data_IF_082348827490
#
_entry.id   IF_082348827490
#
_cell.length_a   1.000
_cell.length_b   1.000
_cell.length_c   1.000
_cell.angle_alpha   90.00
_cell.angle_beta   90.00
_cell.angle_gamma   90.00
#
_symmetry.space_group_name_H-M   'P 1'
#
loop_
_entity.id
_entity.type
_entity.pdbx_description
1 polymer ?
#
# COMPACT_ATOMS: atom_id res chain seq x y z
N UNK A 1 -1.46 17.85 -14.78
CA UNK A 1 -2.64 19.22 -14.21
C UNK A 1 -2.83 20.06 -12.86
N UNK A 2 -2.82 20.73 -12.77
CA UNK A 2 -2.93 21.90 -11.55
C UNK A 2 -5.05 22.22 -11.58
N UNK A 3 -5.56 21.37 -10.59
CA UNK A 3 -6.70 21.80 -10.07
C UNK A 3 -7.21 22.70 -10.04
N UNK A 4 -7.82 23.75 -9.96
CA UNK A 4 -8.76 24.67 -9.59
C UNK A 4 -9.54 25.22 -8.30
N UNK A 5 -10.16 23.47 -8.55
CA UNK A 5 -11.09 23.03 -7.70
C UNK A 5 -10.90 21.85 -7.06
N UNK A 6 -11.95 20.71 -6.27
CA UNK A 6 -11.74 19.58 -6.19
C UNK A 6 -11.82 18.81 -7.19
N UNK A 7 -10.90 18.37 -7.89
CA UNK A 7 -11.10 17.20 -8.54
C UNK A 7 -12.51 16.48 -8.90
N UNK A 8 -13.02 16.17 -8.17
CA UNK A 8 -14.47 15.38 -8.75
C UNK A 8 -15.15 16.63 -9.04
N UNK A 9 -15.20 18.08 -9.03
CA UNK A 9 -15.99 19.24 -9.68
C UNK A 9 -15.31 19.45 -10.88
N UNK A 10 -13.94 19.72 -11.17
CA UNK A 10 -13.73 19.65 -11.93
C UNK A 10 -13.66 18.78 -13.44
N UNK A 11 -14.03 17.68 -12.86
CA UNK A 11 -14.37 16.61 -14.28
C UNK A 11 -16.38 16.50 -14.13
N UNK A 12 -16.65 17.36 -13.04
CA UNK A 12 -17.79 17.40 -13.21
C UNK A 12 -18.05 18.92 -14.21
N UNK A 13 -17.85 19.54 -14.13
CA UNK A 13 -17.59 20.73 -15.02
C UNK A 13 -17.09 20.47 -16.57
N UNK A 14 -16.24 19.86 -16.71
CA UNK A 14 -16.15 19.15 -18.21
C UNK A 14 -16.40 18.12 -18.51
N UNK A 15 -17.25 16.76 -17.80
CA UNK A 15 -17.77 15.96 -18.27
C UNK A 15 -19.15 15.44 -17.06
N UNK A 16 -20.04 16.24 -17.17
CA UNK A 16 -20.83 15.90 -16.30
C UNK A 16 -21.75 14.15 -16.25
N UNK A 17 -21.81 14.14 -17.48
CA UNK A 17 -22.75 12.83 -17.56
C UNK A 17 -21.32 11.67 -18.08
N UNK A 18 -20.90 11.84 -17.96
CA UNK A 18 -19.66 10.34 -18.14
C UNK A 18 -18.97 9.81 -16.94
N UNK A 19 -18.91 8.72 -17.07
CA UNK A 19 -18.81 7.62 -15.82
C UNK A 19 -17.98 7.93 -14.84
N UNK A 20 -17.99 8.03 -13.63
CA UNK A 20 -16.76 8.51 -12.64
C UNK A 20 -16.56 7.26 -11.79
N UNK A 21 -17.68 6.19 -11.67
CA UNK A 21 -17.48 5.66 -10.48
C UNK A 21 -18.75 3.85 -10.42
N UNK A 22 -18.18 3.47 -10.08
CA UNK A 22 -18.93 1.68 -9.87
C UNK A 22 -19.04 1.42 -8.82
N UNK A 23 -20.25 1.73 -8.24
CA UNK A 23 -20.65 0.73 -6.55
C UNK A 23 -21.01 -0.33 -6.70
N UNK A 24 -20.49 -1.73 -6.90
CA UNK A 24 -21.24 -2.45 -7.15
C UNK A 24 -21.77 -2.72 -8.30
N UNK A 25 -23.01 -2.65 -8.78
CA UNK A 25 -24.04 -2.80 -9.68
C UNK A 25 -23.66 -1.11 -10.22
N UNK A 26 -24.23 0.04 -9.01
CA UNK A 26 -24.64 1.11 -9.08
C UNK A 26 -23.56 1.87 -9.90
N UNK A 27 -23.77 2.35 -11.29
CA UNK A 27 -22.96 3.52 -11.90
C UNK A 27 -22.75 4.90 -11.99
N UNK A 28 -22.31 5.58 -10.93
CA UNK A 28 -22.34 7.09 -10.95
C UNK A 28 -21.60 8.32 -12.11
N UNK A 29 -22.02 8.98 -12.57
CA UNK A 29 -21.84 9.90 -13.04
C UNK A 29 -21.29 11.04 -12.39
N UNK A 30 -20.44 12.11 -12.98
CA UNK A 30 -19.37 12.81 -12.51
C UNK A 30 -20.46 13.54 -11.60
N UNK A 31 -21.52 14.08 -12.07
CA UNK A 31 -22.93 14.89 -11.54
C UNK A 31 -23.29 14.47 -10.24
N UNK A 32 -23.55 13.02 -10.87
CA UNK A 32 -24.11 12.29 -9.20
C UNK A 32 -23.45 11.93 -8.49
N UNK A 33 -22.14 11.57 -8.36
CA UNK A 33 -21.12 11.68 -7.32
C UNK A 33 -20.91 12.86 -6.84
N UNK A 34 -20.87 14.24 -7.29
CA UNK A 34 -20.66 15.25 -6.93
C UNK A 34 -21.87 15.68 -5.74
N UNK A 35 -23.24 15.29 -6.26
CA UNK A 35 -24.19 15.04 -5.30
C UNK A 35 -23.82 14.75 -3.73
N UNK A 36 -23.95 13.24 -4.23
CA UNK A 36 -23.56 12.67 -3.09
C UNK A 36 -22.56 12.99 -1.89
N UNK A 37 -21.43 13.69 -2.79
CA UNK A 37 -20.38 13.92 -1.72
C UNK A 37 -20.66 15.26 -1.32
N UNK A 38 -21.51 16.22 -1.86
CA UNK A 38 -21.87 17.34 -1.58
C UNK A 38 -22.60 16.91 -0.46
N UNK A 39 -24.00 16.09 -0.21
CA UNK A 39 -24.83 15.98 0.81
C UNK A 39 -24.38 15.59 1.52
N UNK A 40 -23.43 14.32 1.65
CA UNK A 40 -22.45 13.97 3.09
C UNK A 40 -21.64 14.84 3.39
N UNK A 41 -21.35 15.83 2.74
CA UNK A 41 -20.51 16.78 3.45
C UNK A 41 -20.68 17.52 4.18
N UNK A 42 -21.95 17.93 3.87
CA UNK A 42 -22.91 18.82 4.51
C UNK A 42 -23.56 17.79 5.64
N UNK A 43 -23.46 16.89 5.34
CA UNK A 43 -24.05 16.16 6.62
C UNK A 43 -22.97 15.85 7.98
N UNK A 44 -21.45 16.10 7.46
CA UNK A 44 -20.53 15.83 8.55
C UNK A 44 -20.58 17.76 9.68
N UNK A 45 -20.87 18.40 8.19
CA UNK A 45 -20.26 19.33 9.20
C UNK A 45 -21.70 19.75 10.27
N UNK A 46 -22.93 19.79 9.77
CA UNK A 46 -23.87 19.41 10.52
C UNK A 46 -23.46 18.54 12.24
N UNK A 47 -22.67 17.67 12.04
CA UNK A 47 -21.95 16.72 12.82
C UNK A 47 -21.21 17.86 13.56
N UNK A 48 -20.52 18.71 13.12
CA UNK A 48 -19.81 19.38 13.85
C UNK A 48 -18.07 19.29 13.11
N UNK A 49 -17.75 18.46 12.08
CA UNK A 49 -16.73 18.51 11.36
C UNK A 49 -16.30 19.79 11.05
N UNK A 50 -14.95 20.22 11.19
CA UNK A 50 -14.30 21.62 10.94
C UNK A 50 -13.05 21.28 9.85
N UNK A 51 -12.63 22.20 9.35
CA UNK A 51 -11.46 22.26 8.13
C UNK A 51 -10.59 22.07 9.08
N UNK A 52 -9.46 21.17 9.05
CA UNK A 52 -8.00 20.51 9.52
C UNK A 52 -8.22 19.98 10.83
N UNK A 53 -10.06 19.73 10.91
CA UNK A 53 -9.75 18.57 12.18
C UNK A 53 -9.39 16.97 11.97
N UNK A 54 -8.88 16.54 12.76
CA UNK A 54 -8.44 15.35 12.50
C UNK A 54 -10.02 14.05 12.17
N UNK A 55 -10.05 13.10 12.04
CA UNK A 55 -11.54 12.13 11.85
C UNK A 55 -10.53 11.12 11.59
N UNK A 56 -10.85 10.03 12.42
CA UNK A 56 -11.13 8.31 12.61
C UNK A 56 -11.64 7.94 11.39
N UNK A 57 -11.14 7.67 10.71
CA UNK A 57 -12.00 6.63 9.21
C UNK A 57 -11.86 5.00 9.61
N UNK A 58 -12.62 4.44 10.28
CA UNK A 58 -11.71 2.82 10.65
C UNK A 58 -13.17 2.09 9.40
N UNK A 59 -12.47 1.67 8.62
CA UNK A 59 -13.34 0.77 7.42
C UNK A 59 -12.59 0.14 6.48
N UNK A 60 -12.94 -0.95 6.19
CA UNK A 60 -12.25 -1.92 4.97
C UNK A 60 -12.91 -0.76 3.33
N UNK A 61 -12.34 -1.47 2.62
CA UNK A 61 -12.75 -0.76 1.09
C UNK A 61 -14.41 -1.23 1.20
N UNK A 62 -15.35 0.12 0.71
CA UNK A 62 -16.75 -0.36 0.24
C UNK A 62 -17.12 0.79 -0.16
N UNK A 63 -17.80 1.15 -0.93
CA UNK A 63 -18.98 2.23 -1.59
C UNK A 63 -19.04 3.42 -0.84
N UNK A 64 -19.40 3.23 0.28
CA UNK A 64 -19.55 4.30 1.64
C UNK A 64 -18.53 4.58 1.76
N UNK A 65 -17.27 3.92 2.39
CA UNK A 65 -16.02 4.73 2.63
C UNK A 65 -15.41 5.41 1.71
N UNK A 66 -15.67 4.89 0.31
CA UNK A 66 -15.12 5.90 -0.50
C UNK A 66 -15.80 6.89 -0.66
N UNK A 67 -16.94 7.34 -0.47
CA UNK A 67 -17.75 8.65 -0.48
C UNK A 67 -17.62 9.58 0.96
N UNK A 68 -17.41 8.77 1.72
CA UNK A 68 -17.20 9.17 3.39
C UNK A 68 -15.93 9.94 3.21
N UNK A 69 -15.01 9.26 2.68
CA UNK A 69 -13.08 9.89 2.44
C UNK A 69 -13.43 11.37 1.38
N UNK A 70 -14.46 11.29 0.42
CA UNK A 70 -14.28 12.18 -0.27
C UNK A 70 -14.95 13.45 0.11
N UNK A 71 -16.27 13.00 1.05
CA UNK A 71 -16.90 14.14 1.57
C UNK A 71 -15.85 14.91 2.71
N UNK A 72 -15.34 14.43 3.63
CA UNK A 72 -14.47 14.54 4.97
C UNK A 72 -13.28 15.20 4.04
N UNK A 73 -12.43 14.84 2.87
CA UNK A 73 -11.63 15.80 2.27
C UNK A 73 -12.25 17.03 1.98
N UNK A 74 -13.78 16.93 1.43
CA UNK A 74 -14.30 18.43 0.91
C UNK A 74 -14.57 19.29 2.24
N UNK A 75 -14.95 18.39 3.42
CA UNK A 75 -15.25 19.07 4.64
C UNK A 75 -13.83 20.02 5.37
N UNK A 76 -12.73 20.00 4.23
CA UNK A 76 -10.94 20.07 4.86
C UNK A 76 -10.41 19.53 6.21
N UNK A 77 -11.23 18.24 6.35
CA UNK A 77 -10.97 17.15 7.38
C UNK A 77 -9.61 16.46 7.20
N UNK A 78 -8.46 16.07 8.11
CA UNK A 78 -7.85 15.41 7.89
C UNK A 78 -7.51 14.05 8.12
N UNK A 79 -7.91 13.14 7.83
CA UNK A 79 -8.77 11.51 7.55
C UNK A 79 -7.20 11.10 8.01
N UNK A 80 -7.68 10.28 9.05
CA UNK A 80 -6.83 8.71 9.66
C UNK A 80 -7.57 7.74 9.62
N UNK A 81 -7.04 7.42 8.08
CA UNK A 81 -7.61 6.01 8.28
C UNK A 81 -6.70 4.96 8.80
N UNK A 82 -7.92 4.08 9.61
CA UNK A 82 -7.14 2.92 10.24
C UNK A 82 -7.82 1.26 9.44
N UNK A 83 -6.98 0.77 9.45
CA UNK A 83 -7.54 -1.12 9.05
C UNK A 83 -8.35 -1.30 10.58
N UNK A 84 -9.79 -1.77 10.64
CA UNK A 84 -10.43 -2.55 11.24
C UNK A 84 -9.60 -3.78 12.31
N UNK A 85 -8.72 -3.93 11.81
CA UNK A 85 -8.09 -5.44 12.56
C UNK A 85 -6.81 -4.67 13.28
N UNK A 86 -6.62 -3.69 13.32
CA UNK A 86 -5.98 -3.17 14.80
C UNK A 86 -6.58 -2.85 15.96
N UNK A 87 -5.93 -4.18 16.86
CA UNK A 87 -6.74 -3.91 18.74
C UNK A 87 -7.20 -2.66 19.13
N UNK A 88 -8.42 -2.77 19.10
CA UNK A 88 -9.17 -1.59 19.93
C UNK A 88 -8.14 -1.09 20.73
N UNK A 89 -7.57 -1.67 22.02
CA UNK A 89 -6.90 -0.90 23.11
C UNK A 89 -5.70 -0.54 22.45
N UNK A 90 -4.56 -0.87 21.48
CA UNK A 90 -3.82 -0.19 21.19
C UNK A 90 -4.64 0.94 20.38
N UNK A 91 -5.40 0.79 19.18
CA UNK A 91 -5.61 2.11 18.60
C UNK A 91 -6.02 3.20 19.67
N UNK A 92 -7.00 3.19 20.56
CA UNK A 92 -6.78 3.80 22.53
C UNK A 92 -5.68 4.64 22.57
N UNK A 93 -4.46 3.76 22.61
CA UNK A 93 -3.37 4.48 23.01
C UNK A 93 -2.90 4.77 22.09
N UNK A 94 -2.97 4.96 20.41
CA UNK A 94 -2.37 5.59 19.99
C UNK A 94 -3.07 7.66 19.32
N UNK A 95 -4.53 7.10 19.47
CA UNK A 95 -5.02 7.88 19.13
C UNK A 95 -5.04 9.19 19.59
N UNK A 96 -4.45 9.51 21.34
CA UNK A 96 -4.27 11.05 21.92
C UNK A 96 -2.82 11.58 21.28
N UNK A 97 -2.23 10.74 20.42
CA UNK A 97 -0.63 11.05 19.79
C UNK A 97 -1.01 12.21 18.46
N UNK A 98 -2.13 11.67 17.70
CA UNK A 98 -2.64 11.80 16.17
C UNK A 98 -3.72 13.07 16.16
N UNK A 99 -4.34 13.57 17.56
CA UNK A 99 -5.35 15.07 17.54
C UNK A 99 -6.76 14.86 16.67
N UNK A 100 -6.88 13.49 16.67
CA UNK A 100 -8.28 12.70 16.40
C UNK A 100 -9.50 13.72 17.27
N UNK A 101 -10.51 14.61 16.64
CA UNK A 101 -12.30 14.96 17.58
C UNK A 101 -12.68 14.00 17.11
N UNK A 102 -12.94 13.34 15.57
CA UNK A 102 -14.59 12.87 15.75
C UNK A 102 -13.70 10.90 15.06
N UNK A 103 -14.90 10.34 14.76
CA UNK A 103 -14.70 8.86 14.73
C UNK A 103 -15.32 8.59 13.73
N UNK A 104 -15.50 8.15 12.42
CA UNK A 104 -16.74 7.43 11.51
C UNK A 104 -15.90 6.04 11.51
N UNK A 105 -17.07 5.09 12.11
CA UNK A 105 -16.50 3.59 12.20
C UNK A 105 -17.83 2.80 11.16
N UNK A 106 -17.30 2.48 10.35
CA UNK A 106 -18.19 1.65 8.86
C UNK A 106 -17.74 0.26 9.23
N UNK A 107 -17.14 -0.35 10.39
CA UNK A 107 -16.63 -1.82 10.42
C UNK A 107 -16.94 -2.26 11.81
N UNK A 108 -18.68 -2.75 12.20
CA UNK A 108 -19.05 -3.45 13.33
C UNK A 108 -18.41 -2.53 14.39
N UNK A 109 -17.48 -2.03 14.96
CA UNK A 109 -17.19 -1.34 15.97
C UNK A 109 -17.98 -0.35 16.87
N UNK A 110 -17.94 -0.98 18.57
CA UNK A 110 -18.32 0.10 19.37
C UNK A 110 -17.67 2.02 19.06
N UNK A 111 -17.84 2.75 19.93
CA UNK A 111 -18.18 4.15 19.50
C UNK A 111 -16.56 3.70 21.02
N UNK A 112 -15.78 5.07 20.59
CA UNK A 112 -14.47 5.57 21.07
C UNK A 112 -15.25 6.86 22.39
N UNK A 113 -15.16 6.83 23.50
CA UNK A 113 -15.57 7.45 24.22
C UNK A 113 -14.84 9.32 24.52
N UNK A 114 -13.57 8.84 23.92
CA UNK A 114 -13.01 10.38 23.65
C UNK A 114 -13.34 10.98 22.61
N UNK A 115 -13.83 10.53 21.43
CA UNK A 115 -14.46 11.03 20.34
C UNK A 115 -16.12 11.09 19.31
N UNK A 116 -15.96 11.77 19.45
CA UNK A 116 -17.54 12.45 18.52
C UNK A 116 -17.34 11.31 17.46
N UNK A 117 -18.73 10.44 17.59
CA UNK A 117 -18.61 9.63 16.89
C UNK A 117 -19.81 9.50 15.01
N UNK A 118 -19.38 9.96 14.30
CA UNK A 118 -20.17 10.33 13.04
C UNK A 118 -20.67 9.38 12.59
N UNK A 119 -22.28 9.85 12.01
CA UNK A 119 -22.90 8.84 11.06
C UNK A 119 -23.09 9.21 9.87
N UNK A 120 -23.23 8.32 8.78
CA UNK A 120 -23.63 8.64 7.29
C UNK A 120 -24.67 9.41 7.18
N UNK A 121 -24.72 10.65 7.18
CA UNK A 121 -26.21 11.24 7.21
C UNK A 121 -26.16 12.44 6.28
N UNK A 122 -27.22 12.21 5.13
CA UNK A 122 -26.90 13.47 3.90
C UNK A 122 -27.78 14.64 4.55
N UNK A 123 -27.38 15.99 4.24
CA UNK A 123 -28.10 17.22 4.78
C UNK A 123 -28.39 17.95 3.49
N UNK A 124 -28.93 19.12 3.92
CA UNK A 124 -29.00 20.55 2.69
C UNK A 124 -28.04 21.61 3.43
N UNK A 125 -27.07 21.93 2.50
CA UNK A 125 -26.48 23.12 2.48
C UNK A 125 -24.84 22.79 1.97
N UNK A 126 -24.45 24.65 1.80
CA UNK A 126 -23.01 24.42 1.42
C UNK A 126 -21.90 23.56 2.11
N UNK A 127 -20.93 23.09 2.12
CA UNK A 127 -20.46 22.36 2.53
C UNK A 127 -19.06 22.74 1.97
N UNK A 128 -18.20 23.34 2.03
CA UNK A 128 -16.43 23.64 1.29
C UNK A 128 -15.80 24.10 1.76
N UNK A 129 -14.81 24.10 1.94
CA UNK A 129 -13.86 24.58 3.00
C UNK A 129 -12.68 24.68 2.15
N UNK A 130 -13.10 25.07 0.93
CA UNK A 130 -12.18 25.63 -0.59
C UNK A 130 -11.11 24.36 -0.75
N UNK A 131 -10.62 24.51 -2.10
CA UNK A 131 -9.62 23.62 -2.68
C UNK A 131 -8.51 23.92 -2.30
N UNK A 132 -7.66 23.43 -1.75
CA UNK A 132 -6.43 23.72 -1.59
C UNK A 132 -5.25 22.75 -1.25
N UNK A 133 -4.39 22.62 -2.03
CA UNK A 133 -3.54 21.39 -2.05
C UNK A 133 -2.73 20.81 -1.26
N UNK A 134 -2.01 22.28 -0.85
CA UNK A 134 -1.49 21.94 0.45
C UNK A 134 -1.50 21.99 1.85
N UNK A 135 -3.18 21.67 2.18
CA UNK A 135 -4.03 21.37 3.29
C UNK A 135 -3.48 20.10 3.63
N UNK A 136 -3.12 19.94 4.95
CA UNK A 136 -2.73 18.21 5.47
C UNK A 136 -4.30 17.51 4.88
N UNK A 137 -4.40 16.00 4.34
CA UNK A 137 -5.35 15.37 3.93
C UNK A 137 -5.50 14.21 4.46
N UNK A 138 -4.10 13.21 4.65
CA UNK A 138 -4.21 12.17 5.20
C UNK A 138 -3.35 11.82 6.30
N UNK A 139 -3.48 11.09 7.19
CA UNK A 139 -2.70 10.78 7.99
C UNK A 139 -2.31 9.55 8.22
N UNK A 140 -1.22 8.52 7.45
CA UNK A 140 -1.64 7.41 7.38
C UNK A 140 0.03 6.74 7.71
N UNK A 141 -1.03 5.34 8.53
CA UNK A 141 -0.21 4.42 9.92
C UNK A 141 0.77 4.07 9.00
N UNK A 142 2.23 3.86 9.32
CA UNK A 142 3.51 3.69 9.21
C UNK A 142 4.01 2.36 10.09
N UNK A 143 4.61 1.20 10.05
CA UNK A 143 4.58 0.71 10.92
C UNK A 143 6.68 0.39 11.45
N UNK A 144 6.56 1.98 12.34
CA UNK A 144 8.04 1.91 12.48
C UNK A 144 8.73 1.41 13.18
N UNK A 145 10.13 0.69 12.65
CA UNK A 145 10.79 -0.47 13.21
C UNK A 145 11.62 -0.35 14.44
N UNK A 146 11.16 0.70 15.22
CA UNK A 146 12.00 1.22 16.34
C UNK A 146 10.47 1.92 17.79
N UNK A 147 9.49 1.44 17.73
CA UNK A 147 8.20 1.64 18.51
C UNK A 147 6.88 2.14 18.36
N UNK A 148 6.32 2.93 18.55
CA UNK A 148 4.50 2.87 18.08
C UNK A 148 4.78 3.56 16.94
N UNK A 149 3.32 3.30 16.22
CA UNK A 149 3.18 3.91 14.68
C UNK A 149 3.20 5.33 14.44
N UNK A 150 3.63 5.59 13.44
CA UNK A 150 3.91 7.04 13.00
C UNK A 150 2.80 7.25 12.33
N UNK A 151 2.46 8.80 12.23
CA UNK A 151 1.66 8.82 11.02
C UNK A 151 1.96 9.93 9.70
N UNK A 152 2.49 9.39 8.84
CA UNK A 152 2.62 10.06 7.65
C UNK A 152 1.68 11.04 7.13
N UNK A 153 2.16 12.51 7.33
CA UNK A 153 0.68 13.41 6.85
C UNK A 153 1.19 13.77 5.22
N UNK A 154 0.26 13.83 4.79
CA UNK A 154 0.24 13.66 3.13
C UNK A 154 -0.86 15.29 2.73
N UNK A 155 -0.46 15.89 1.58
CA UNK A 155 -1.11 16.40 0.84
C UNK A 155 -1.73 16.31 -0.09
N UNK A 156 -2.94 16.81 -0.24
CA UNK A 156 -3.34 16.08 -1.78
C UNK A 156 -2.37 16.74 -3.18
N UNK A 157 -1.43 17.63 -3.04
CA UNK A 157 -0.48 18.00 -4.01
C UNK A 157 0.23 17.02 -3.87
N UNK A 158 0.66 16.50 -2.67
CA UNK A 158 1.67 15.37 -3.07
C UNK A 158 1.42 13.91 -3.38
N UNK A 159 -0.04 13.25 -3.43
CA UNK A 159 -0.69 12.74 -3.71
C UNK A 159 -0.81 12.63 -5.38
N UNK A 160 -1.27 13.76 -5.94
CA UNK A 160 -1.45 13.93 -7.07
C UNK A 160 -0.03 13.53 -8.00
N UNK A 161 1.05 14.61 -7.53
CA UNK A 161 2.19 14.27 -7.79
C UNK A 161 2.75 12.52 -7.61
N UNK A 162 2.49 11.96 -6.86
CA UNK A 162 2.50 10.67 -6.83
C UNK A 162 1.93 9.94 -7.78
N UNK A 163 0.31 10.30 -7.77
CA UNK A 163 -0.39 9.75 -8.98
C UNK A 163 0.00 10.16 -10.14
N UNK A 164 1.11 11.70 -10.66
CA UNK A 164 1.31 11.92 -11.93
C UNK A 164 2.51 11.15 -12.58
N UNK A 165 3.66 11.14 -11.48
CA UNK A 165 4.11 9.99 -11.41
C UNK A 165 4.04 8.62 -12.10
N UNK A 166 3.21 7.79 -11.54
CA UNK A 166 2.72 6.48 -12.14
C UNK A 166 2.01 6.54 -13.78
N UNK A 167 1.20 7.30 -13.68
CA UNK A 167 0.40 7.54 -14.89
C UNK A 167 1.37 8.46 -15.79
N UNK A 168 2.60 9.12 -16.00
CA UNK A 168 3.80 8.86 -16.94
C UNK A 168 3.86 7.62 -17.16
N UNK A 169 4.30 6.65 -16.65
CA UNK A 169 4.26 4.90 -16.80
C UNK A 169 3.15 4.41 -17.62
N UNK A 170 2.39 4.84 -17.02
CA UNK A 170 1.33 3.44 -16.99
C UNK A 170 -0.01 4.12 -17.79
N UNK A 171 -0.61 3.34 -18.93
CA UNK A 171 -1.06 3.72 -19.77
C UNK A 171 -2.64 3.60 -18.77
N UNK A 172 -3.42 4.87 -18.60
CA UNK A 172 -4.44 4.61 -17.61
C UNK A 172 -5.25 5.77 -18.77
N UNK A 173 -6.59 5.86 -19.27
CA UNK A 173 -7.40 6.65 -20.00
C UNK A 173 -8.65 7.07 -20.17
N UNK A 174 -9.38 7.78 -20.43
CA UNK A 174 -10.60 7.72 -20.79
C UNK A 174 -11.30 6.16 -21.00
N UNK A 175 -12.54 5.92 -20.26
CA UNK A 175 -12.56 4.35 -20.66
C UNK A 175 -12.05 3.44 -20.14
N UNK A 176 -11.23 3.57 -19.39
CA UNK A 176 -10.51 2.61 -18.46
C UNK A 176 -11.43 2.50 -17.14
N UNK A 177 -11.08 1.29 -16.08
CA UNK A 177 -11.68 1.28 -14.90
C UNK A 177 -10.78 0.46 -14.28
N UNK A 178 -10.08 1.63 -13.27
CA UNK A 178 -9.54 0.85 -12.09
C UNK A 178 -10.12 0.44 -11.41
N UNK A 179 -9.94 -0.90 -10.69
CA UNK A 179 -10.34 -1.55 -9.24
C UNK A 179 -9.41 -1.23 -8.09
N UNK A 180 -10.42 -0.75 -6.94
CA UNK A 180 -9.94 -0.22 -5.71
C UNK A 180 -9.60 -1.42 -4.91
N UNK A 181 -8.49 -2.49 -5.73
CA UNK A 181 -8.18 -3.80 -4.62
C UNK A 181 -7.29 -3.48 -3.49
N UNK A 182 -6.91 -2.24 -3.29
CA UNK A 182 -5.60 -2.35 -2.09
C UNK A 182 -6.45 -1.57 -0.96
N UNK A 183 -6.26 -1.61 0.36
CA UNK A 183 -7.13 -0.99 1.00
C UNK A 183 -6.42 0.54 0.92
N UNK A 184 -7.79 1.38 1.55
CA UNK A 184 -7.34 3.09 1.69
C UNK A 184 -6.52 3.46 2.78
N UNK A 185 -6.69 2.39 4.01
CA UNK A 185 -5.91 2.61 4.90
C UNK A 185 -4.55 2.21 4.61
N UNK A 186 -4.02 2.15 3.34
CA UNK A 186 -2.67 1.81 3.30
C UNK A 186 -2.22 2.98 2.05
N UNK A 187 -1.40 3.68 1.67
CA UNK A 187 -0.78 4.47 0.87
C UNK A 187 -1.28 3.85 -0.89
N UNK A 188 -1.05 2.85 -1.10
CA UNK A 188 -1.28 1.96 -2.19
C UNK A 188 -2.54 2.01 -2.56
N UNK A 189 -3.97 1.89 -1.78
CA UNK A 189 -5.58 2.08 -1.98
C UNK A 189 -5.52 3.81 -2.30
N UNK A 190 -4.81 4.49 -1.57
CA UNK A 190 -5.01 5.73 -1.66
C UNK A 190 -4.63 5.82 -3.14
N UNK A 191 -2.94 5.84 -3.87
CA UNK A 191 -2.52 5.64 -4.75
C UNK A 191 -2.92 5.32 -6.09
N UNK A 192 -4.21 4.65 -5.69
CA UNK A 192 -5.53 4.37 -6.84
C UNK A 192 -6.60 5.36 -7.30
N UNK A 193 -6.86 5.82 -5.78
CA UNK A 193 -7.86 6.66 -5.53
C UNK A 193 -7.58 8.50 -6.29
N UNK A 194 -5.94 8.87 -6.23
CA UNK A 194 -5.66 9.32 -6.45
C UNK A 194 -4.96 9.70 -8.08
N UNK A 195 -5.01 8.63 -8.99
CA UNK A 195 -4.74 8.06 -10.15
C UNK A 195 -5.94 8.60 -10.78
N UNK A 196 -7.23 7.73 -10.19
CA UNK A 196 -8.43 7.96 -10.75
C UNK A 196 -8.95 9.69 -10.77
N UNK A 197 -8.74 9.97 -9.32
CA UNK A 197 -9.04 11.65 -9.53
C UNK A 197 -7.81 12.50 -10.44
N UNK A 198 -7.03 12.41 -10.32
CA UNK A 198 -6.18 13.14 -11.74
C UNK A 198 -6.19 12.43 -13.17
N UNK A 199 -7.14 11.58 -13.38
CA UNK A 199 -7.16 11.49 -14.94
C UNK A 199 -8.43 11.49 -15.47
N UNK A 200 -9.33 11.31 -14.13
CA UNK A 200 -10.84 11.25 -14.63
C UNK A 200 -11.21 9.72 -14.97
N UNK A 201 -10.89 9.26 -15.44
CA UNK A 201 -11.48 7.82 -15.65
C UNK A 201 -12.54 6.79 -14.99
N UNK A 202 -12.70 5.71 -15.07
CA UNK A 202 -13.22 4.71 -13.70
C UNK A 202 -12.75 4.48 -12.96
N UNK A 203 -13.88 4.52 -11.79
CA UNK A 203 -12.91 3.28 -10.73
C UNK A 203 -13.81 3.05 -9.78
N UNK A 204 -13.68 1.35 -9.68
CA UNK A 204 -14.68 0.44 -9.39
C UNK A 204 -14.36 -0.35 -7.63
N UNK A 205 -15.56 0.23 -7.19
CA UNK A 205 -15.37 -0.50 -5.53
C UNK A 205 -16.38 -1.30 -5.43
N UNK A 206 -15.89 -2.62 -4.84
CA UNK A 206 -17.01 -3.87 -4.64
C UNK A 206 -16.61 -4.22 -3.36
N UNK A 207 -18.19 -4.38 -2.54
CA UNK A 207 -17.80 -5.39 -1.65
C UNK A 207 -16.79 -6.66 -1.64
N UNK A 208 -17.03 -7.40 -0.50
CA UNK A 208 -15.62 -7.94 -0.07
C UNK A 208 -16.21 -9.02 -1.14
N UNK A 209 -15.75 -9.35 -2.08
CA UNK A 209 -15.85 -10.39 -3.20
C UNK A 209 -14.75 -11.36 -2.88
N UNK A 210 -15.01 -12.39 -3.45
CA UNK A 210 -13.50 -12.89 -4.35
C UNK A 210 -13.15 -12.13 -5.37
N UNK A 211 -11.20 -12.07 -5.44
CA UNK A 211 -10.63 -11.61 -6.80
C UNK A 211 -11.23 -11.44 -8.02
N UNK A 212 -11.53 -12.40 -8.59
CA UNK A 212 -11.51 -12.47 -9.83
C UNK A 212 -13.14 -11.90 -10.06
N UNK A 213 -13.63 -11.83 -9.32
CA UNK A 213 -15.54 -11.71 -9.20
C UNK A 213 -15.53 -9.64 -8.67
N UNK A 214 -14.58 -9.43 -8.05
CA UNK A 214 -14.09 -8.08 -7.76
C UNK A 214 -13.71 -7.27 -8.88
N UNK A 215 -12.78 -7.80 -9.55
CA UNK A 215 -11.91 -7.35 -11.19
C UNK A 215 -13.02 -6.93 -12.29
N UNK A 216 -14.12 -7.97 -12.11
CA UNK A 216 -14.68 -8.46 -13.86
C UNK A 216 -15.03 -6.98 -14.34
N UNK A 217 -14.85 -7.12 -15.56
CA UNK A 217 -14.85 -5.50 -16.26
C UNK A 217 -13.99 -4.09 -15.77
N UNK A 218 -13.12 -4.56 -15.24
CA UNK A 218 -12.10 -3.55 -15.00
C UNK A 218 -10.86 -3.77 -15.95
N UNK A 219 -9.96 -2.76 -16.55
CA UNK A 219 -8.98 -3.22 -17.57
C UNK A 219 -8.07 -2.78 -16.06
N UNK A 220 -7.77 -1.95 -15.03
CA UNK A 220 -6.75 -1.86 -14.26
C UNK A 220 -6.86 -2.62 -12.76
N UNK A 221 -5.86 -2.41 -12.37
CA UNK A 221 -5.55 -3.38 -10.86
C UNK A 221 -4.15 -2.96 -10.54
N UNK A 222 -4.32 -2.64 -9.15
CA UNK A 222 -3.30 -2.47 -8.22
C UNK A 222 -2.87 -3.89 -7.29
N UNK A 223 -2.15 -4.74 -7.35
CA UNK A 223 -2.18 -6.17 -6.73
C UNK A 223 -0.75 -6.65 -6.28
N UNK A 224 -0.88 -7.38 -5.18
CA UNK A 224 0.75 -8.02 -4.54
C UNK A 224 0.74 -8.97 -5.69
N UNK A 225 2.56 -9.57 -6.02
CA UNK A 225 2.22 -11.11 -6.80
C UNK A 225 1.81 -12.15 -6.25
N UNK A 226 0.95 -12.41 -5.43
CA UNK A 226 0.38 -13.65 -4.69
C UNK A 226 -1.13 -13.41 -4.77
N UNK A 227 -1.65 -12.17 -4.82
CA UNK A 227 -3.18 -11.97 -5.69
C UNK A 227 -2.86 -11.95 -7.21
N UNK A 228 -2.00 -12.00 -7.82
CA UNK A 228 -1.80 -11.96 -9.06
C UNK A 228 -1.60 -13.26 -9.60
N UNK A 229 -0.50 -14.24 -8.74
CA UNK A 229 -0.28 -15.49 -8.97
C UNK A 229 -1.78 -16.09 -9.02
N UNK A 230 -2.39 -15.61 -7.79
CA UNK A 230 -4.29 -16.97 -7.66
C UNK A 230 -5.00 -16.51 -8.64
N UNK A 231 -4.81 -15.21 -9.55
CA UNK A 231 -6.08 -14.49 -10.19
C UNK A 231 -5.37 -15.35 -11.65
N UNK A 232 -4.11 -15.81 -12.09
CA UNK A 232 -3.89 -16.33 -13.21
C UNK A 232 -3.79 -17.80 -13.35
N UNK A 233 -4.56 -18.28 -12.26
CA UNK A 233 -4.39 -19.66 -11.59
C UNK A 233 -6.50 -20.13 -11.70
N UNK A 234 -7.07 -18.74 -11.45
CA UNK A 234 -8.02 -18.98 -11.94
C UNK A 234 -8.88 -19.08 -13.06
N UNK A 235 -10.03 -19.57 -13.54
CA UNK A 235 -10.30 -19.70 -14.98
C UNK A 235 -11.39 -18.39 -15.26
N UNK A 236 -12.09 -17.94 -14.44
CA UNK A 236 -12.50 -16.81 -14.88
C UNK A 236 -11.87 -15.69 -15.96
N UNK A 237 -13.01 -15.29 -16.92
CA UNK A 237 -12.39 -14.76 -17.14
C UNK A 237 -12.09 -13.03 -17.00
N UNK A 238 -11.15 -12.51 -17.52
CA UNK A 238 -10.62 -11.17 -17.25
C UNK A 238 -10.44 -10.48 -18.02
N UNK A 239 -10.82 -9.21 -17.82
CA UNK A 239 -10.77 -8.17 -18.57
C UNK A 239 -9.76 -6.56 -18.41
N UNK A 240 -8.78 -7.26 -17.67
CA UNK A 240 -7.42 -6.88 -17.17
C UNK A 240 -6.84 -6.74 -18.53
N UNK A 241 -6.15 -5.22 -18.56
CA UNK A 241 -4.69 -5.18 -19.81
C UNK A 241 -4.15 -4.67 -18.70
N UNK A 242 -3.90 -4.34 -17.37
CA UNK A 242 -2.73 -3.66 -17.19
C UNK A 242 -2.75 -3.94 -15.35
N UNK A 243 -1.23 -4.14 -14.75
CA UNK A 243 -1.37 -4.48 -13.58
C UNK A 243 -0.23 -3.96 -13.01
N UNK A 244 -0.26 -2.76 -11.57
CA UNK A 244 0.72 -2.48 -10.86
C UNK A 244 0.81 -3.42 -9.75
N UNK A 245 2.09 -3.93 -9.94
CA UNK A 245 2.38 -4.96 -8.78
C UNK A 245 3.40 -3.87 -7.72
N UNK A 246 3.41 -4.47 -6.28
CA UNK A 246 4.03 -3.91 -5.67
C UNK A 246 4.21 -4.39 -4.41
N UNK A 247 5.12 -4.39 -3.30
CA UNK A 247 5.11 -5.22 -2.26
C UNK A 247 6.17 -6.37 -1.90
N UNK A 248 6.51 -6.78 -2.93
CA UNK A 248 7.85 -8.04 -3.02
C UNK A 248 8.28 -8.11 -3.80
N UNK A 249 8.85 -8.50 -4.34
CA UNK A 249 9.79 -9.18 -5.34
C UNK A 249 8.80 -9.87 -6.33
N UNK A 250 9.00 -9.51 -7.92
CA UNK A 250 8.16 -10.09 -8.72
C UNK A 250 9.27 -11.14 -9.74
N UNK A 251 8.16 -12.73 -9.53
CA UNK A 251 9.04 -13.60 -10.17
C UNK A 251 8.76 -13.52 -11.76
N UNK A 252 9.87 -13.40 -12.12
CA UNK A 252 9.54 -13.66 -14.11
C UNK A 252 8.63 -14.59 -14.42
N UNK A 253 8.65 -15.81 -13.92
CA UNK A 253 7.01 -16.38 -14.51
C UNK A 253 5.95 -15.81 -14.82
N UNK A 254 5.59 -14.77 -13.22
CA UNK A 254 4.74 -14.28 -13.05
C UNK A 254 4.26 -13.17 -14.45
N UNK A 255 5.54 -12.77 -14.54
CA UNK A 255 5.19 -11.19 -15.23
C UNK A 255 4.58 -12.39 -16.63
N UNK A 256 5.64 -13.28 -17.20
CA UNK A 256 5.43 -13.69 -18.97
C UNK A 256 3.69 -14.99 -18.85
N UNK A 257 3.48 -15.38 -17.34
CA UNK A 257 2.02 -16.10 -17.53
C UNK A 257 0.95 -15.21 -17.83
N UNK A 258 1.46 -13.28 -17.19
CA UNK A 258 0.65 -12.25 -17.03
C UNK A 258 0.39 -11.87 -18.58
N UNK A 259 2.08 -11.82 -19.42
CA UNK A 259 1.85 -11.58 -20.96
C UNK A 259 0.95 -12.12 -21.56
N UNK A 260 1.18 -13.75 -21.64
CA UNK A 260 0.57 -14.42 -22.10
C UNK A 260 -1.14 -14.50 -21.92
N UNK A 261 -1.64 -13.46 -20.90
CA UNK A 261 -3.41 -13.53 -20.62
C UNK A 261 -3.84 -12.43 -21.37
N UNK A 262 -2.57 -11.58 -21.99
CA UNK A 262 -2.66 -10.09 -22.55
C UNK A 262 -2.43 -9.06 -21.44
N UNK A 263 -2.09 -9.05 -20.24
CA UNK A 263 -2.10 -8.43 -19.21
C UNK A 263 -0.61 -7.82 -18.99
N UNK A 264 -0.56 -6.52 -19.38
CA UNK A 264 0.74 -5.81 -19.24
C UNK A 264 1.24 -5.77 -17.57
N UNK A 265 2.10 -6.18 -17.29
CA UNK A 265 2.55 -5.89 -15.76
C UNK A 265 3.44 -4.73 -15.40
N UNK A 266 3.58 -3.75 -14.20
CA UNK A 266 4.53 -3.42 -13.77
C UNK A 266 5.08 -3.30 -12.55
N UNK A 267 5.82 -3.12 -12.09
CA UNK A 267 6.55 -3.79 -10.83
C UNK A 267 7.22 -2.01 -10.70
N UNK A 268 7.08 -1.78 -9.01
CA UNK A 268 7.22 -0.56 -8.37
C UNK A 268 7.71 -0.72 -7.10
N UNK A 269 8.84 0.32 -6.75
CA UNK A 269 9.32 -0.02 -5.46
C UNK A 269 8.84 2.09 -4.85
N UNK A 270 8.37 1.43 -3.33
CA UNK A 270 8.03 2.75 -2.94
C UNK A 270 7.22 2.55 -1.42
N UNK A 271 6.45 3.64 -0.38
CA UNK A 271 6.99 3.43 1.14
C UNK A 271 5.80 4.69 1.36
N UNK A 272 5.07 4.40 2.35
CA UNK A 272 4.15 5.04 2.89
C UNK A 272 4.36 6.59 2.77
N UNK A 273 5.76 7.26 3.74
CA UNK A 273 6.71 8.51 3.30
C UNK A 273 6.32 9.49 1.58
N UNK A 274 5.80 8.21 1.12
CA UNK A 274 6.29 8.96 -0.60
C UNK A 274 4.57 8.95 -1.50
N UNK A 275 4.06 8.72 -0.82
CA UNK A 275 2.68 8.43 -1.19
C UNK A 275 2.61 7.45 -1.87
N UNK A 276 3.26 5.98 -2.08
CA UNK A 276 3.30 5.21 -2.67
C UNK A 276 4.54 5.00 -3.90
N UNK A 277 4.36 4.89 -4.84
CA UNK A 277 5.43 4.66 -5.83
C UNK A 277 6.59 5.50 -6.17
N UNK A 278 7.61 5.14 -6.05
CA UNK A 278 9.14 6.11 -6.47
C UNK A 278 9.66 5.37 -7.66
N UNK A 279 9.83 4.81 -7.85
CA UNK A 279 10.71 3.90 -8.77
C UNK A 279 9.67 3.17 -9.33
N UNK A 280 9.06 2.54 -10.84
CA UNK A 280 8.45 1.69 -11.43
C UNK A 280 8.79 1.09 -12.62
N UNK A 281 8.49 -0.06 -13.11
CA UNK A 281 8.93 -0.35 -14.70
C UNK A 281 8.03 -1.14 -14.99
N UNK A 282 7.95 -1.30 -16.79
CA UNK A 282 7.03 -2.48 -16.84
C UNK A 282 7.64 -3.49 -16.65
N UNK A 283 7.65 -4.43 -15.89
CA UNK A 283 8.32 -6.10 -16.02
C UNK A 283 9.13 -6.73 -17.55
N UNK A 284 10.36 -6.82 -17.19
CA UNK A 284 11.72 -7.32 -18.53
C UNK A 284 12.18 -8.60 -17.71
N UNK A 285 11.78 -9.61 -16.58
CA UNK A 285 12.35 -9.72 -15.97
C UNK A 285 13.69 -9.66 -15.34
N UNK A 286 14.09 -8.52 -15.08
CA UNK A 286 15.17 -8.00 -14.20
C UNK A 286 14.96 -7.78 -12.57
N UNK A 287 15.63 -7.98 -11.90
CA UNK A 287 15.51 -7.80 -10.74
C UNK A 287 15.53 -6.17 -10.12
N UNK A 288 15.74 -5.62 -11.03
CA UNK A 288 15.37 -3.98 -10.69
C UNK A 288 14.21 -3.70 -10.62
N UNK A 289 14.23 -2.33 -9.76
CA UNK A 289 12.80 -1.81 -9.91
C UNK A 289 12.17 -0.48 -10.86
N UNK A 290 12.98 -0.28 -11.78
CA UNK A 290 12.91 0.19 -12.78
C UNK A 290 13.86 1.71 -12.49
N UNK A 291 13.84 2.99 -13.23
CA UNK A 291 14.19 4.39 -12.82
C UNK A 291 13.18 5.02 -12.14
N UNK A 292 13.90 6.22 -11.40
CA UNK A 292 13.16 7.02 -10.59
C UNK A 292 11.38 7.89 -11.64
N UNK A 293 10.61 7.83 -11.03
CA UNK A 293 9.13 7.89 -11.81
C UNK A 293 9.42 10.10 -11.85
N UNK A 294 8.92 10.79 -12.55
CA UNK A 294 9.26 11.98 -12.84
C UNK A 294 8.47 12.23 -11.85
N UNK A 295 9.48 13.55 -11.11
CA UNK A 295 9.24 13.98 -9.97
C UNK A 295 10.43 13.54 -8.63
N UNK A 296 10.91 11.92 -8.93
CA UNK A 296 11.94 11.95 -7.66
C UNK A 296 12.93 11.42 -8.16
N UNK A 297 14.15 12.03 -7.28
CA UNK A 297 15.23 11.56 -6.93
C UNK A 297 15.66 10.15 -5.93
N UNK A 298 16.51 9.55 -6.84
CA UNK A 298 17.23 8.88 -5.31
C UNK A 298 18.68 8.64 -5.27
N UNK A 299 19.39 8.66 -4.76
CA UNK A 299 20.72 8.42 -4.59
C UNK A 299 20.91 7.25 -3.18
N UNK A 300 22.33 6.48 -3.67
CA UNK A 300 23.01 5.89 -2.76
C UNK A 300 23.97 6.28 -2.13
N UNK A 301 23.58 5.95 -0.68
CA UNK A 301 24.64 6.58 0.89
C UNK A 301 25.03 5.46 1.56
N UNK A 302 25.90 5.16 1.54
CA UNK A 302 26.47 3.94 1.90
C UNK A 302 25.74 2.37 2.03
N UNK A 303 25.27 2.33 0.87
CA UNK A 303 24.23 1.38 0.60
C UNK A 303 22.63 1.29 0.77
N UNK A 304 22.47 2.50 1.57
CA UNK A 304 21.21 3.13 1.79
C UNK A 304 20.74 3.84 0.87
N UNK A 305 19.26 3.37 0.82
CA UNK A 305 18.61 4.18 -0.39
C UNK A 305 18.34 5.64 -0.05
N UNK A 306 18.46 6.69 -0.38
CA UNK A 306 17.92 7.89 -0.23
C UNK A 306 17.02 8.49 -0.89
N UNK A 307 15.95 9.11 -0.99
CA UNK A 307 14.89 9.59 -1.55
C UNK A 307 14.46 11.06 -1.62
N UNK A 308 14.12 11.84 -2.79
CA UNK A 308 13.33 12.78 -2.47
C UNK A 308 12.35 13.44 -3.63
N UNK A 309 11.22 13.94 -3.05
CA UNK A 309 10.13 13.92 -4.26
C UNK A 309 9.29 14.67 -3.54
N UNK A 310 7.93 15.60 -4.67
CA UNK A 310 7.31 16.25 -4.40
C UNK A 310 6.10 15.32 -4.18
N UNK A 311 6.03 14.26 -4.24
CA UNK A 311 5.39 13.49 -3.38
C UNK A 311 5.33 13.02 -1.84
N UNK A 312 6.60 13.84 -1.21
CA UNK A 312 7.08 13.35 -0.10
C UNK A 312 6.01 14.02 1.20
N UNK A 313 5.58 13.23 2.41
CA UNK A 313 4.81 13.68 2.87
C UNK A 313 5.40 14.60 3.67
N UNK A 314 4.51 15.63 4.43
CA UNK A 314 4.89 16.82 4.98
C UNK A 314 5.86 16.65 6.43
N UNK A 315 5.45 15.45 6.87
CA UNK A 315 6.13 15.00 7.93
C UNK A 315 5.55 13.71 8.88
N UNK A 316 6.11 13.75 9.95
CA UNK A 316 5.30 12.37 10.24
C UNK A 316 4.50 13.53 11.49
N UNK A 317 3.22 13.31 11.83
CA UNK A 317 1.81 13.67 12.34
C UNK A 317 2.48 13.38 14.12
N UNK A 318 2.63 13.99 14.85
CA UNK A 318 2.73 13.59 15.76
C UNK A 318 2.15 14.65 17.37
N UNK A 319 1.28 14.24 18.19
CA UNK A 319 1.00 15.58 19.14
C UNK A 319 1.06 17.21 19.21
N UNK A 320 -0.06 17.00 18.16
CA UNK A 320 -0.38 18.37 17.22
C UNK A 320 0.70 18.79 16.08
N UNK A 321 1.45 18.56 16.12
CA UNK A 321 3.03 19.27 15.40
C UNK A 321 3.16 17.76 13.82
N UNK A 322 4.29 18.42 12.93
CA UNK A 322 4.94 17.77 12.36
C UNK A 322 6.08 17.46 12.45
N UNK A 323 6.82 16.13 12.72
CA UNK A 323 7.65 15.94 12.82
C UNK A 323 9.14 15.90 11.37
N UNK A 324 10.66 16.35 11.22
CA UNK A 324 10.85 16.61 10.11
C UNK A 324 11.17 14.85 9.49
N UNK A 325 10.83 14.94 8.20
CA UNK A 325 11.02 13.17 7.74
C UNK A 325 12.51 13.08 7.20
N UNK A 326 12.80 14.61 6.83
CA UNK A 326 14.42 14.65 5.75
C UNK A 326 15.68 15.22 6.98
N UNK A 327 16.77 15.20 6.37
CA UNK A 327 17.95 15.98 6.86
C UNK A 327 17.68 17.43 6.32
N UNK A 328 19.22 17.77 6.63
CA UNK A 328 19.01 19.45 6.50
C UNK A 328 19.33 19.86 4.66
N UNK A 329 19.53 18.88 4.04
CA UNK A 329 19.82 18.85 2.42
C UNK A 329 18.03 18.18 2.02
N UNK A 330 17.49 17.87 2.37
CA UNK A 330 15.89 17.46 1.95
C UNK A 330 16.06 15.91 1.62
N UNK A 331 16.77 15.36 2.09
CA UNK A 331 16.77 13.38 1.47
C UNK A 331 16.28 13.22 2.99
N UNK A 332 15.55 12.09 2.45
CA UNK A 332 15.12 10.89 3.23
C UNK A 332 15.84 9.77 3.41
N UNK A 333 16.55 9.04 4.40
CA UNK A 333 16.91 8.21 4.81
C UNK A 333 15.82 7.29 4.93
N UNK A 334 15.44 5.88 3.48
CA UNK A 334 14.53 5.06 3.69
C UNK A 334 15.13 4.00 4.71
N UNK A 335 16.48 3.19 5.20
CA UNK A 335 16.33 2.32 5.46
C UNK A 335 16.48 1.01 5.10
N UNK A 336 16.09 1.28 3.61
CA UNK A 336 16.56 0.01 3.07
C UNK A 336 17.89 -0.13 1.90
N UNK A 337 18.44 -0.81 1.26
CA UNK A 337 19.63 -1.48 1.15
C UNK A 337 19.10 -1.43 -0.41
N UNK A 338 19.87 -0.55 -1.43
CA UNK A 338 19.93 -0.89 -2.73
C UNK A 338 21.10 -0.56 -3.26
N UNK A 339 20.94 -0.72 -4.88
CA UNK A 339 22.07 -0.23 -5.69
C UNK A 339 21.65 0.69 -6.46
N UNK A 340 22.25 1.61 -7.28
CA UNK A 340 22.19 2.23 -8.46
C UNK A 340 22.74 2.05 -10.11
N UNK A 341 22.29 1.38 -10.64
CA UNK A 341 22.98 0.96 -12.10
C UNK A 341 22.50 1.47 -12.83
N UNK A 342 22.98 2.48 -14.20
CA UNK A 342 22.61 2.97 -14.86
C UNK A 342 21.28 3.52 -14.95
N UNK A 343 21.01 4.30 -13.63
CA UNK A 343 20.24 5.21 -13.27
C UNK A 343 18.21 4.03 -12.66
N UNK A 344 18.92 2.51 -13.12
CA UNK A 344 18.25 1.60 -12.12
C UNK A 344 17.97 0.93 -11.15
N UNK A 345 17.21 1.04 -9.72
CA UNK A 345 17.04 0.81 -8.88
C UNK A 345 16.99 -0.81 -8.49
N UNK A 346 17.73 -1.33 -8.08
CA UNK A 346 18.00 -2.55 -7.35
C UNK A 346 17.85 -2.85 -5.44
N UNK A 347 16.42 -2.64 -5.23
CA UNK A 347 16.47 -2.66 -4.09
C UNK A 347 16.81 -4.22 -3.40
N UNK A 348 17.93 -4.32 -2.30
CA UNK A 348 18.49 -5.44 -1.73
C UNK A 348 17.90 -5.84 -0.52
N UNK A 349 17.13 -4.85 0.24
CA UNK A 349 16.63 -5.46 1.53
C UNK A 349 16.44 -4.39 2.34
N UNK A 350 15.85 -4.34 3.74
CA UNK A 350 16.04 -3.57 4.63
C UNK A 350 17.54 -3.77 5.65
N UNK A 351 18.04 -2.86 5.88
CA UNK A 351 18.96 -2.95 6.64
C UNK A 351 18.85 -3.09 7.99
N UNK A 352 17.45 -3.10 8.65
CA UNK A 352 17.36 -3.84 9.67
C UNK A 352 16.88 -5.07 10.04
N UNK A 353 16.86 -6.06 9.13
CA UNK A 353 17.05 -7.64 8.58
C UNK A 353 18.06 -8.11 8.93
N UNK A 354 19.28 -7.24 8.31
CA UNK A 354 20.29 -7.84 7.88
C UNK A 354 20.95 -8.48 9.08
N UNK A 355 21.37 -9.72 9.16
CA UNK A 355 22.00 -10.76 10.23
C UNK A 355 23.14 -11.30 9.94
N UNK A 356 23.98 -11.69 11.27
CA UNK A 356 24.93 -12.66 10.98
C UNK A 356 24.93 -14.00 11.24
N UNK A 357 25.74 -15.04 10.76
CA UNK A 357 25.86 -16.16 10.67
C UNK A 357 27.10 -16.33 10.42
N UNK A 358 27.68 -16.70 11.84
CA UNK A 358 29.37 -17.64 11.92
C UNK A 358 30.51 -16.07 11.08
N UNK A 359 30.16 -14.56 11.31
CA UNK A 359 30.52 -13.40 10.83
C UNK A 359 30.18 -13.18 9.72
N UNK A 360 29.55 -14.15 8.79
CA UNK A 360 29.02 -13.55 7.31
C UNK A 360 27.49 -12.82 7.57
N UNK A 361 27.57 -11.95 6.85
CA UNK A 361 26.17 -11.08 6.92
C UNK A 361 25.06 -11.76 5.90
N UNK A 362 23.77 -12.01 6.63
CA UNK A 362 22.83 -12.50 5.26
C UNK A 362 22.26 -11.99 5.19
N UNK A 363 21.53 -10.92 4.08
CA UNK A 363 20.55 -10.08 3.55
C UNK A 363 19.50 -11.34 3.84
N UNK A 364 18.10 -11.15 4.23
CA UNK A 364 17.17 -12.42 4.70
C UNK A 364 16.57 -12.57 2.78
N UNK A 365 16.12 -10.67 2.34
CA UNK A 365 15.51 -10.77 1.09
C UNK A 365 16.50 -11.23 -0.03
N UNK A 366 17.75 -11.03 -0.32
CA UNK A 366 18.52 -12.15 -1.15
C UNK A 366 18.35 -13.08 -1.50
N UNK A 367 18.21 -14.09 -0.12
CA UNK A 367 17.60 -15.48 -0.03
C UNK A 367 16.84 -15.97 -0.46
N UNK A 368 15.76 -14.96 -0.03
CA UNK A 368 14.38 -15.10 -0.47
C UNK A 368 14.23 -14.98 -1.90
N UNK A 369 14.88 -14.47 -2.48
CA UNK A 369 14.58 -14.01 -3.72
C UNK A 369 15.25 -15.17 -4.71
N UNK A 370 15.74 -15.70 -4.05
CA UNK A 370 16.80 -16.86 -4.69
C UNK A 370 15.83 -18.00 -4.72
N UNK A 371 15.66 -18.51 -3.43
CA UNK A 371 14.67 -19.62 -2.79
C UNK A 371 13.31 -19.40 -3.68
N UNK A 372 12.50 -18.02 -3.61
CA UNK A 372 11.46 -18.22 -4.19
C UNK A 372 11.32 -18.15 -6.13
N UNK A 373 12.42 -18.64 -6.29
CA UNK A 373 12.48 -19.31 -7.56
C UNK A 373 12.26 -20.48 -7.85
N UNK A 374 11.84 -21.38 -6.84
CA UNK A 374 10.89 -22.31 -7.15
C UNK A 374 9.86 -22.62 -7.27
N UNK A 375 9.15 -23.08 -8.49
CA UNK A 375 8.27 -23.19 -8.80
C UNK A 375 7.03 -22.97 -7.96
N UNK A 376 6.95 -24.43 -7.31
CA UNK A 376 5.99 -24.33 -6.19
C UNK A 376 5.50 -23.23 -4.98
N UNK A 377 6.75 -22.67 -4.74
CA UNK A 377 6.97 -22.07 -3.31
C UNK A 377 5.93 -20.50 -4.51
N UNK A 378 5.13 -19.68 -3.61
CA UNK A 378 3.83 -18.55 -3.52
C UNK A 378 4.89 -17.99 -2.95
N UNK A 379 5.31 -17.92 -1.40
CA UNK A 379 6.09 -17.14 -0.56
C UNK A 379 7.07 -18.18 0.03
N UNK A 380 8.17 -17.18 0.96
CA UNK A 380 9.15 -17.50 1.20
C UNK A 380 10.19 -16.35 2.16
N UNK A 381 10.06 -16.58 3.35
CA UNK A 381 10.70 -15.39 4.28
C UNK A 381 11.66 -16.35 4.89
N UNK A 382 12.87 -15.81 5.35
CA UNK A 382 14.03 -16.06 5.93
C UNK A 382 14.24 -15.39 6.95
N UNK A 383 14.33 -16.18 8.36
CA UNK A 383 14.04 -15.42 9.75
C UNK A 383 15.32 -15.67 10.61
N UNK A 384 16.27 -14.74 11.09
CA UNK A 384 17.03 -15.05 12.30
C UNK A 384 16.85 -15.84 13.16
N UNK A 385 17.05 -17.01 13.49
CA UNK A 385 17.20 -18.04 14.68
C UNK A 385 18.38 -17.64 15.36
N UNK A 386 18.25 -17.78 16.46
CA UNK A 386 19.52 -17.81 17.55
C UNK A 386 20.46 -18.62 17.65
N UNK A 387 21.86 -18.81 17.72
CA UNK A 387 22.67 -20.07 17.36
C UNK A 387 23.47 -19.58 18.64
N UNK A 388 24.43 -20.89 19.62
CA UNK A 388 25.17 -20.23 20.29
C UNK A 388 26.57 -20.51 19.73
N UNK A 389 26.59 -21.29 18.64
CA UNK A 389 28.14 -21.22 17.90
C UNK A 389 28.16 -19.79 16.73
N UNK A 390 27.07 -20.06 16.15
CA UNK A 390 27.08 -18.76 14.70
C UNK A 390 26.47 -17.91 14.84
N UNK A 391 26.02 -17.66 16.03
CA UNK A 391 24.98 -16.23 16.47
C UNK A 391 23.84 -16.16 16.42
N UNK A 392 23.41 -16.09 14.73
CA UNK A 392 21.97 -16.48 14.51
C UNK A 392 22.46 -17.43 12.91
N UNK A 393 21.19 -18.48 12.37
CA UNK A 393 21.13 -19.26 11.78
C UNK A 393 19.97 -19.13 10.81
N UNK A 394 19.32 -19.14 9.19
CA UNK A 394 18.60 -18.84 8.75
C UNK A 394 17.66 -19.96 8.94
N UNK A 395 16.78 -19.60 9.04
CA UNK A 395 15.34 -20.29 9.18
C UNK A 395 14.08 -20.06 8.09
N UNK A 396 13.69 -20.54 6.95
CA UNK A 396 12.83 -20.67 6.28
C UNK A 396 11.42 -21.27 6.41
N UNK A 397 10.77 -19.97 6.04
CA UNK A 397 9.27 -20.05 6.21
C UNK A 397 8.65 -20.11 5.32
N UNK A 398 8.33 -20.76 4.66
CA UNK A 398 7.65 -21.05 2.99
C UNK A 398 5.97 -21.12 2.77
N UNK A 399 5.62 -20.51 2.37
CA UNK A 399 3.81 -20.74 1.51
C UNK A 399 4.06 -21.51 0.15
N UNK A 400 3.53 -22.57 -0.65
CA UNK A 400 3.59 -22.66 -2.07
C UNK A 400 2.16 -23.95 -2.30
N UNK A 401 2.05 -24.16 -3.43
CA UNK A 401 1.50 -25.15 -4.12
C UNK A 401 0.64 -26.13 -2.79
N UNK A 402 -0.65 -26.82 -2.98
CA UNK A 402 -0.61 -28.22 -2.56
C UNK A 402 0.33 -29.47 -2.31
N UNK A 403 0.86 -29.20 -3.60
CA UNK A 403 1.77 -30.20 -4.15
C UNK A 403 3.54 -29.91 -3.89
N UNK A 404 3.56 -28.62 -3.04
CA UNK A 404 4.96 -28.27 -2.08
C UNK A 404 5.46 -29.70 -1.40
N UNK A 405 6.49 -29.90 -1.93
CA UNK A 405 7.16 -30.81 -0.81
C UNK A 405 8.33 -30.49 -0.11
N UNK A 406 8.34 -29.78 1.42
CA UNK A 406 8.89 -29.06 1.44
C UNK A 406 10.48 -29.45 1.63
N UNK A 407 10.46 -30.85 1.29
CA UNK A 407 11.78 -31.83 2.09
C UNK A 407 12.64 -31.69 0.93
N UNK A 408 12.45 -31.69 0.02
CA UNK A 408 12.86 -31.00 -1.40
C UNK A 408 13.56 -30.05 -1.07
N UNK A 409 13.42 -28.74 -0.94
CA UNK A 409 13.63 -27.59 -1.25
C UNK A 409 15.24 -27.23 -0.53
N UNK A 410 15.30 -28.55 0.53
CA UNK A 410 17.49 -27.84 1.16
C UNK A 410 18.34 -28.48 -0.06
N UNK A 411 17.57 -29.39 -1.17
CA UNK A 411 18.27 -29.52 -1.74
C UNK A 411 18.55 -28.52 -3.21
N UNK A 412 17.51 -27.93 -3.07
CA UNK A 412 16.94 -26.36 -4.37
C UNK A 412 18.13 -25.42 -3.84
N UNK A 413 18.13 -25.06 -2.40
CA UNK A 413 18.80 -24.22 -1.63
C UNK A 413 20.13 -24.15 -1.92
N UNK A 414 20.95 -25.38 -1.37
CA UNK A 414 21.77 -25.85 -1.34
C UNK A 414 22.65 -25.90 -2.84
N UNK A 415 22.35 -26.03 -3.99
CA UNK A 415 22.87 -26.01 -5.47
C UNK A 415 22.65 -24.46 -5.83
N UNK A 416 22.33 -23.61 -4.85
CA UNK A 416 21.97 -21.98 -5.59
C UNK A 416 22.53 -21.04 -4.36
N UNK A 417 22.75 -21.25 -2.94
CA UNK A 417 23.13 -20.66 -1.65
C UNK A 417 24.58 -21.36 -1.08
N UNK A 418 24.89 -19.72 -0.35
CA UNK A 418 26.38 -20.16 -0.04
C UNK A 418 26.25 -20.96 0.99
N UNK A 419 26.78 -21.34 1.95
CA UNK A 419 26.71 -22.53 3.22
C UNK A 419 26.22 -22.00 4.42
N UNK A 420 26.74 -20.44 4.45
CA UNK A 420 26.00 -19.99 5.78
C UNK A 420 24.51 -19.27 5.61
N UNK A 421 24.13 -19.43 4.45
CA UNK A 421 23.02 -18.30 3.60
C UNK A 421 21.79 -19.63 3.53
N UNK A 422 22.25 -20.92 4.02
CA UNK A 422 21.82 -21.95 3.85
C UNK A 422 20.48 -22.44 4.93
N UNK A 423 19.20 -22.25 4.92
CA UNK A 423 18.49 -22.67 6.38
C UNK A 423 18.68 -24.10 6.78
N UNK A 424 18.63 -23.81 8.23
CA UNK A 424 19.10 -24.58 8.86
C UNK A 424 17.88 -25.53 9.00
N UNK A 425 16.27 -24.74 8.96
CA UNK A 425 14.96 -25.50 8.90
C UNK A 425 14.41 -24.83 8.23
N UNK A 426 12.98 -25.59 7.66
CA UNK A 426 12.21 -25.60 6.74
C UNK A 426 10.92 -25.37 7.47
N UNK A 427 10.16 -24.79 7.67
CA UNK A 427 8.41 -24.52 8.18
C UNK A 427 7.35 -23.84 7.18
N UNK A 428 6.46 -24.43 7.38
CA UNK A 428 5.26 -23.71 6.97
C UNK A 428 4.66 -22.74 7.03
N UNK A 429 4.43 -21.68 6.34
CA UNK A 429 3.76 -20.89 6.87
C UNK A 429 2.30 -20.77 7.42
N UNK A 430 1.89 -20.55 8.94
CA UNK A 430 0.85 -20.75 9.44
C UNK A 430 0.14 -19.96 8.92
N UNK A 431 -1.31 -20.47 9.13
CA UNK A 431 -2.72 -19.74 8.60
C UNK A 431 -2.74 -18.64 9.90
N UNK A 432 -3.00 -18.76 10.81
CA UNK A 432 -2.42 -17.68 12.04
C UNK A 432 -1.60 -16.13 11.50
N UNK A 433 -0.87 -16.44 10.54
CA UNK A 433 0.15 -15.36 10.42
C UNK A 433 -0.39 -14.74 9.04
N UNK A 434 -0.78 -15.13 8.55
CA UNK A 434 -1.95 -15.05 6.82
C UNK A 434 -3.51 -13.71 7.51
N UNK A 435 -3.55 -13.52 8.41
CA UNK A 435 -4.86 -12.69 8.74
C UNK A 435 -4.03 -11.28 9.10
N UNK A 436 -4.97 -10.59 7.97
CA UNK A 436 -5.09 -9.12 7.88
C UNK A 436 -4.57 -8.24 7.24
N UNK A 437 -3.41 -7.88 6.93
CA UNK A 437 -2.52 -7.62 6.40
C UNK A 437 -2.16 -7.84 4.83
N UNK A 438 -1.96 -6.61 3.88
CA UNK A 438 -0.90 -6.58 2.49
C UNK A 438 0.82 -7.87 2.66
N UNK A 439 0.62 -7.10 4.03
CA UNK A 439 2.43 -7.67 4.21
C UNK A 439 2.25 -8.43 5.86
N UNK A 440 2.68 -9.37 5.44
CA UNK A 440 2.98 -10.31 7.05
C UNK A 440 4.48 -9.96 7.75
N UNK A 441 3.94 -9.51 8.76
CA UNK A 441 4.72 -8.76 9.89
C UNK A 441 6.07 -9.77 10.33
N UNK A 442 7.59 -9.56 9.48
CA UNK A 442 8.70 -10.65 10.13
C UNK A 442 8.85 -10.59 11.57
N UNK A 443 8.82 -9.16 12.51
CA UNK A 443 8.76 -9.73 13.69
C UNK A 443 7.42 -10.67 14.47
N UNK A 444 6.53 -11.03 13.80
CA UNK A 444 5.50 -12.04 14.28
C UNK A 444 5.84 -13.17 13.64
N UNK A 445 6.15 -13.21 12.74
CA UNK A 445 7.35 -14.50 12.09
C UNK A 445 8.49 -14.78 12.98
N UNK A 446 9.63 -14.11 13.25
CA UNK A 446 10.50 -14.34 14.30
C UNK A 446 9.94 -14.73 15.52
N UNK A 447 8.89 -14.26 16.17
CA UNK A 447 8.48 -14.45 17.43
C UNK A 447 7.43 -15.92 17.25
N UNK A 448 6.90 -16.14 16.12
CA UNK A 448 6.30 -17.46 15.90
C UNK A 448 7.69 -19.12 15.86
N UNK A 449 8.55 -18.49 14.71
CA UNK A 449 9.67 -19.25 14.71
C UNK A 449 10.52 -19.87 15.94
N UNK A 450 10.84 -18.73 16.55
CA UNK A 450 11.56 -19.25 18.00
C UNK A 450 10.24 -19.68 19.16
N UNK A 451 9.24 -19.76 19.31
CA UNK A 451 8.24 -20.29 19.71
C UNK A 451 8.50 -21.85 19.38
N UNK A 452 8.38 -21.64 17.80
CA UNK A 452 7.86 -22.94 17.68
C UNK A 452 9.39 -24.04 17.93
N UNK A 453 10.54 -23.26 17.61
CA UNK A 453 11.24 -24.51 17.41
C UNK A 453 12.70 -24.52 19.08
N UNK A 454 11.65 -23.78 19.88
CA UNK A 454 12.46 -23.40 21.16
C UNK A 454 11.30 -24.03 22.21
N UNK A 455 9.92 -24.54 21.83
CA UNK A 455 9.70 -25.25 22.74
C UNK A 455 9.19 -26.86 22.08
#
# INVERSE_FOLDING_TARGET
MIFGDWPWRHWRSLRPDARALRLGDECLTWRQLCRRIDALAAGFIAQGVRPEQGVMLRAYNHPQTLLAWLALLQCGARILPVNPQIPRALLAALLPHFSVSHALLLADDAPFDALATLCLREAQGACDAGWQPERLATLTLTSGSSGLPKAAAHTPAGHLASAAGVLALLPFNEGDDWQLSLPLYHVSGQGILWRWLLKGAGLTVRERLPLAQALAGCTHASLVPTQLWRLLNDDAPLSLTCVLLGGAAIPVALAEASRARGIQTFCGYGLTEFASTVCAKETDGEADVGRPLPGREVRIVDGEIWLRAASMAAGYWRDGALLPLVNAEGWFATRDRGELRDGRLTVLGRMDNLFFCGGEGIQPEEVERIIGRHPQLEQVFIVPLDDAEFGQRPVAVVEGSAELDIEQLPGWAKARLACFQQPVCWLRLPASLKTGGIKISRRALREWVNATLRG
#
